data_IF_295511010537
#
_entry.id   IF_295511010537
#
_cell.length_a   1.000
_cell.length_b   1.000
_cell.length_c   1.000
_cell.angle_alpha   90.00
_cell.angle_beta   90.00
_cell.angle_gamma   90.00
#
_symmetry.space_group_name_H-M   'P 1'
#
loop_
_entity.id
_entity.type
_entity.pdbx_description
1 polymer ?
#
# COMPACT_ATOMS: atom_id res chain seq x y z
N UNK A 1 -14.16 8.37 1.08
CA UNK A 1 -14.07 9.50 0.44
C UNK A 1 -13.62 11.10 1.28
N UNK A 2 -12.37 11.29 1.79
CA UNK A 2 -12.04 12.34 2.38
C UNK A 2 -12.83 13.28 1.68
N UNK A 3 -13.22 14.14 1.95
CA UNK A 3 -13.87 15.53 1.74
C UNK A 3 -13.28 16.65 2.59
N UNK A 4 -12.70 17.84 2.21
CA UNK A 4 -12.38 19.14 2.20
C UNK A 4 -13.51 19.84 3.10
N UNK A 5 -13.75 19.99 3.84
CA UNK A 5 -14.64 21.28 3.89
C UNK A 5 -13.92 22.24 4.42
N UNK A 6 -14.33 23.28 3.78
CA UNK A 6 -13.91 24.84 3.86
C UNK A 6 -13.85 25.36 5.11
N UNK A 7 -13.23 26.38 5.50
CA UNK A 7 -13.07 26.94 6.82
C UNK A 7 -14.57 27.70 7.10
N UNK A 8 -15.05 27.99 6.27
CA UNK A 8 -15.93 29.06 6.30
C UNK A 8 -17.33 28.63 5.40
N UNK A 9 -18.89 28.17 5.47
CA UNK A 9 -19.52 27.03 5.11
C UNK A 9 -20.47 28.20 3.76
N UNK A 10 -20.20 29.60 3.91
CA UNK A 10 -20.51 30.89 2.75
C UNK A 10 -19.36 30.82 1.60
N UNK A 11 -18.57 30.40 1.54
CA UNK A 11 -17.48 30.04 0.55
C UNK A 11 -17.73 28.66 0.23
N UNK A 12 -18.12 28.66 -1.19
CA UNK A 12 -17.25 27.46 -1.91
C UNK A 12 -16.12 27.09 -1.71
N UNK A 13 -15.42 25.81 -1.89
CA UNK A 13 -14.10 25.62 -2.14
C UNK A 13 -13.10 25.99 -3.25
N UNK A 14 -12.32 27.07 -3.18
CA UNK A 14 -11.60 27.71 -4.42
C UNK A 14 -11.13 26.36 -5.60
N UNK A 15 -10.75 25.57 -4.90
CA UNK A 15 -10.59 23.96 -5.79
C UNK A 15 -10.93 22.78 -5.24
N UNK A 16 -11.09 22.21 -6.35
CA UNK A 16 -12.53 20.81 -5.74
C UNK A 16 -11.49 19.85 -6.98
N UNK A 17 -10.71 18.34 -6.40
CA UNK A 17 -10.12 17.90 -6.62
C UNK A 17 -10.99 16.58 -6.73
N UNK A 18 -11.59 15.56 -7.67
CA UNK A 18 -11.20 14.43 -7.86
C UNK A 18 -10.59 13.73 -9.19
N UNK A 19 -10.28 12.60 -8.72
CA UNK A 19 -9.61 11.63 -9.19
C UNK A 19 -9.79 9.98 -9.05
N UNK A 20 -10.12 9.62 -10.26
CA UNK A 20 -10.78 7.93 -9.98
C UNK A 20 -9.70 6.91 -9.14
N UNK A 21 -10.39 6.04 -8.51
CA UNK A 21 -9.35 5.21 -7.42
C UNK A 21 -9.94 3.87 -7.80
N UNK A 22 -8.72 3.05 -8.42
CA UNK A 22 -9.16 1.64 -9.14
C UNK A 22 -9.02 0.81 -7.34
N UNK A 23 -10.27 -0.15 -7.51
CA UNK A 23 -10.28 -0.75 -6.54
C UNK A 23 -10.32 -2.19 -6.66
N UNK A 24 -9.82 -3.54 -6.08
CA UNK A 24 -10.24 -4.68 -6.37
C UNK A 24 -11.05 -5.40 -5.89
N UNK A 25 -12.25 -5.92 -6.95
CA UNK A 25 -13.15 -6.61 -6.43
C UNK A 25 -13.23 -7.84 -7.03
N UNK A 26 -13.89 -8.74 -6.37
CA UNK A 26 -14.32 -9.93 -7.04
C UNK A 26 -16.05 -10.19 -6.45
N UNK A 27 -16.47 -11.67 -7.05
CA UNK A 27 -17.85 -11.75 -6.56
C UNK A 27 -17.73 -12.24 -4.98
N UNK A 28 -19.00 -12.40 -4.67
CA UNK A 28 -19.24 -12.55 -3.09
C UNK A 28 -19.08 -14.16 -2.55
N UNK A 29 -18.28 -14.44 -1.71
CA UNK A 29 -18.07 -15.75 -1.35
C UNK A 29 -19.01 -16.16 -0.30
N UNK A 30 -19.19 -17.36 0.27
CA UNK A 30 -20.30 -17.41 1.45
C UNK A 30 -20.41 -19.01 1.70
N UNK A 31 -20.16 -20.29 1.13
CA UNK A 31 -21.02 -21.55 1.11
C UNK A 31 -20.15 -22.37 1.60
N UNK A 32 -19.92 -22.65 3.26
CA UNK A 32 -19.28 -23.26 4.04
C UNK A 32 -19.26 -24.95 4.87
N UNK A 33 -20.11 -25.64 3.58
CA UNK A 33 -20.76 -27.24 4.08
C UNK A 33 -19.92 -27.99 4.84
N UNK A 34 -18.38 -27.34 4.99
CA UNK A 34 -17.80 -28.65 6.11
C UNK A 34 -16.95 -27.76 6.75
N UNK A 35 -16.43 -28.12 7.70
CA UNK A 35 -15.40 -27.66 8.80
C UNK A 35 -14.33 -27.01 7.56
N UNK A 36 -13.53 -25.95 8.02
CA UNK A 36 -12.20 -25.63 7.41
C UNK A 36 -11.03 -25.99 7.98
N UNK A 37 -11.25 -27.09 9.17
CA UNK A 37 -9.80 -27.46 9.57
C UNK A 37 -9.66 -29.12 9.81
N UNK A 38 -10.82 -30.18 9.12
CA UNK A 38 -10.82 -31.20 7.99
C UNK A 38 -9.95 -31.41 7.38
N UNK A 39 -9.12 -31.61 7.26
CA UNK A 39 -7.41 -31.46 6.43
C UNK A 39 -7.03 -33.15 6.36
N UNK A 40 -7.32 -33.94 6.87
CA UNK A 40 -7.10 -35.59 6.52
C UNK A 40 -6.63 -35.98 5.45
N UNK A 41 -7.77 -35.25 4.32
CA UNK A 41 -7.19 -35.46 2.95
C UNK A 41 -6.42 -34.74 2.26
N UNK A 42 -5.53 -33.85 3.27
CA UNK A 42 -4.89 -32.90 2.09
C UNK A 42 -5.15 -31.93 1.12
N UNK A 43 -6.68 -31.75 1.06
CA UNK A 43 -7.21 -31.21 -0.06
C UNK A 43 -7.99 -29.78 0.13
N UNK A 44 -8.15 -28.97 -0.52
CA UNK A 44 -8.39 -27.19 -0.30
C UNK A 44 -9.48 -27.80 0.26
N UNK A 45 -10.11 -26.54 1.14
CA UNK A 45 -11.81 -26.84 1.69
C UNK A 45 -12.79 -25.98 0.73
N UNK A 46 -13.56 -26.42 0.79
CA UNK A 46 -14.38 -25.82 -0.78
C UNK A 46 -14.66 -24.51 -0.94
N UNK A 47 -14.25 -24.13 -0.25
CA UNK A 47 -14.66 -22.20 -0.86
C UNK A 47 -13.06 -21.72 -0.93
N UNK A 48 -11.96 -21.99 -1.00
CA UNK A 48 -10.45 -21.97 -1.12
C UNK A 48 -10.36 -20.83 -2.12
N UNK A 49 -10.92 -21.67 -3.27
CA UNK A 49 -10.07 -20.35 -4.43
C UNK A 49 -11.57 -18.99 -4.39
N UNK A 50 -12.33 -18.92 -3.91
CA UNK A 50 -13.21 -17.95 -3.53
C UNK A 50 -12.97 -16.68 -2.37
N UNK A 51 -12.52 -17.53 -1.31
CA UNK A 51 -12.55 -16.70 -0.54
C UNK A 51 -10.85 -16.03 -0.26
N UNK A 52 -10.06 -17.14 -1.19
CA UNK A 52 -8.76 -16.58 -1.19
C UNK A 52 -8.37 -15.10 -1.99
N UNK A 53 -9.21 -15.09 -3.60
CA UNK A 53 -9.50 -14.16 -4.16
C UNK A 53 -10.22 -12.54 -3.08
N UNK A 54 -11.21 -13.13 -2.56
CA UNK A 54 -11.40 -11.84 -1.80
C UNK A 54 -10.45 -11.55 -0.83
N UNK A 55 -9.51 -12.60 -0.33
CA UNK A 55 -9.08 -12.05 0.66
C UNK A 55 -7.74 -11.00 0.19
N UNK A 56 -7.35 -11.87 -0.98
CA UNK A 56 -5.89 -11.15 -2.20
C UNK A 56 -7.05 -9.44 -2.83
N UNK A 57 -8.01 -9.57 -3.04
CA UNK A 57 -8.76 -8.12 -3.29
C UNK A 57 -8.53 -7.40 -2.29
N UNK A 58 -8.91 -7.86 -1.04
CA UNK A 58 -9.18 -6.61 0.16
C UNK A 58 -7.63 -6.53 0.31
N UNK A 59 -6.29 -7.04 0.58
CA UNK A 59 -4.97 -6.83 0.33
C UNK A 59 -4.68 -6.24 -0.13
N UNK A 60 -4.60 -6.00 -1.62
CA UNK A 60 -4.46 -4.97 -2.92
C UNK A 60 -4.24 -3.76 -2.63
N UNK A 61 -3.58 -3.09 -2.60
CA UNK A 61 -3.07 -1.55 -2.51
C UNK A 61 -3.51 -0.93 -3.92
N UNK A 62 -2.98 -1.19 -4.32
CA UNK A 62 -3.24 -0.85 -6.24
C UNK A 62 -3.13 -1.54 -7.18
N UNK A 63 -4.44 -1.91 -7.53
CA UNK A 63 -5.22 -2.80 -8.08
C UNK A 63 -3.97 -2.89 -9.60
N UNK A 64 -3.79 -2.46 -10.27
CA UNK A 64 -2.83 -1.53 -11.58
C UNK A 64 -1.64 -2.49 -11.36
N UNK A 65 -1.62 -2.30 -10.07
CA UNK A 65 0.25 -3.52 -10.53
C UNK A 65 0.14 -4.71 -10.85
N UNK A 66 -1.09 -5.50 -11.35
CA UNK A 66 -1.25 -6.52 -12.02
C UNK A 66 -1.31 -6.62 -13.51
N UNK A 67 -1.40 -4.93 -13.88
CA UNK A 67 -1.14 -5.52 -15.21
C UNK A 67 0.08 -4.72 -16.13
N UNK A 68 1.21 -4.61 -14.49
CA UNK A 68 2.66 -4.53 -15.15
C UNK A 68 3.57 -3.43 -13.99
N UNK A 69 4.70 -3.98 -13.99
CA UNK A 69 5.41 -3.12 -13.44
C UNK A 69 5.25 -1.25 -13.69
N UNK A 70 5.07 -0.79 -11.98
CA UNK A 70 5.38 0.81 -11.96
C UNK A 70 6.43 1.35 -12.67
N UNK A 71 5.24 2.28 -13.50
CA UNK A 71 6.83 3.26 -14.00
C UNK A 71 7.88 3.28 -12.93
N UNK A 72 9.07 3.74 -13.28
CA UNK A 72 10.10 4.15 -12.60
C UNK A 72 9.94 5.56 -12.04
N UNK A 73 9.66 5.73 -11.08
CA UNK A 73 9.81 7.46 -10.38
C UNK A 73 10.78 8.40 -10.60
N UNK A 74 10.93 9.10 -10.29
CA UNK A 74 11.93 10.09 -10.77
C UNK A 74 13.20 9.35 -9.79
N UNK A 75 14.66 9.91 -10.15
CA UNK A 75 15.62 9.44 -9.42
C UNK A 75 15.69 10.41 -8.10
N UNK A 76 15.99 9.88 -6.95
CA UNK A 76 16.65 10.35 -5.74
C UNK A 76 18.02 10.67 -6.36
N UNK A 77 18.28 11.79 -6.57
CA UNK A 77 19.79 11.65 -6.68
C UNK A 77 20.64 11.89 -5.34
N UNK A 78 19.84 12.68 -4.31
CA UNK A 78 21.01 12.85 -2.88
C UNK A 78 21.20 11.32 -2.47
N UNK A 79 20.05 10.24 -2.41
CA UNK A 79 20.22 9.13 -1.81
C UNK A 79 20.95 8.10 -2.72
N UNK A 80 21.30 8.76 -4.41
CA UNK A 80 21.76 7.55 -5.19
C UNK A 80 23.45 8.10 -5.08
N UNK A 81 23.75 9.24 -4.79
CA UNK A 81 25.17 10.34 -4.67
C UNK A 81 25.54 9.49 -3.00
N UNK A 82 24.61 9.36 -2.04
CA UNK A 82 25.49 9.03 -0.90
C UNK A 82 25.58 7.44 -0.91
N UNK A 83 24.94 6.42 -1.77
CA UNK A 83 24.89 5.23 -1.60
C UNK A 83 26.49 5.11 -2.42
N UNK A 84 26.77 5.88 -3.77
CA UNK A 84 28.00 6.00 -4.26
C UNK A 84 29.34 6.57 -3.74
N UNK A 85 29.24 7.42 -2.81
CA UNK A 85 30.13 7.80 -2.11
C UNK A 85 30.81 6.60 -1.18
N UNK A 86 29.19 6.28 -0.45
CA UNK A 86 29.95 4.72 0.49
C UNK A 86 30.49 3.46 -0.34
N UNK A 87 30.09 3.14 -1.62
CA UNK A 87 30.74 2.59 -2.18
C UNK A 87 32.40 2.95 -2.70
N UNK A 88 32.77 3.81 -2.92
CA UNK A 88 33.79 4.06 -3.00
C UNK A 88 34.80 4.62 -1.59
N UNK A 89 34.36 4.22 -0.69
CA UNK A 89 34.93 4.85 0.84
C UNK A 89 34.83 6.35 0.74
N UNK A 90 34.26 6.83 0.45
CA UNK A 90 34.49 8.56 0.88
C UNK A 90 33.11 8.71 1.68
N UNK A 91 33.25 9.66 2.77
CA UNK A 91 32.28 10.29 3.71
C UNK A 91 31.23 10.89 2.95
N UNK A 92 30.09 10.12 3.13
CA UNK A 92 29.03 10.47 2.45
C UNK A 92 28.03 11.89 3.58
N UNK A 93 27.78 12.90 2.83
CA UNK A 93 27.14 13.99 3.24
C UNK A 93 25.66 13.77 3.59
N UNK A 94 25.07 12.38 2.54
CA UNK A 94 23.68 12.21 2.59
C UNK A 94 22.94 11.60 4.06
N UNK A 95 22.44 12.22 4.56
CA UNK A 95 21.23 11.93 5.81
C UNK A 95 19.69 10.99 5.01
N UNK A 96 19.98 9.84 4.82
CA UNK A 96 18.56 9.10 4.75
C UNK A 96 17.64 9.43 5.54
N UNK A 97 16.15 9.96 4.99
CA UNK A 97 15.11 10.29 5.35
C UNK A 97 15.24 11.82 6.30
N UNK A 98 14.81 12.49 5.54
CA UNK A 98 14.25 13.73 5.89
C UNK A 98 13.48 13.82 6.91
N UNK A 99 13.06 12.93 7.42
CA UNK A 99 12.00 12.68 8.73
C UNK A 99 12.68 12.87 9.84
N UNK A 100 11.76 14.27 10.22
CA UNK A 100 12.22 14.72 11.77
C UNK A 100 12.45 13.83 12.64
N UNK A 101 13.75 13.63 13.46
CA UNK A 101 14.30 12.08 14.11
C UNK A 101 13.36 11.84 15.62
N UNK A 102 12.08 13.03 15.36
CA UNK A 102 10.88 12.75 16.48
C UNK A 102 10.07 11.84 15.46
N UNK A 103 9.99 12.26 14.31
CA UNK A 103 8.92 11.41 13.55
C UNK A 103 9.05 9.70 13.21
N UNK A 104 10.57 9.54 13.35
CA UNK A 104 11.38 8.36 13.40
C UNK A 104 10.70 7.45 14.32
N UNK A 105 11.27 8.03 15.52
CA UNK A 105 10.83 7.47 16.75
C UNK A 105 9.51 7.06 17.21
N UNK A 106 8.55 7.64 16.81
CA UNK A 106 7.09 7.42 15.99
C UNK A 106 7.01 6.27 15.56
N UNK A 107 7.68 5.68 14.71
CA UNK A 107 7.52 4.82 13.35
C UNK A 107 7.64 3.52 13.92
N UNK A 108 8.08 2.95 14.83
CA UNK A 108 8.21 1.54 15.73
C UNK A 108 7.00 1.52 16.16
N UNK A 109 5.79 1.10 15.80
CA UNK A 109 4.62 0.04 15.85
C UNK A 109 5.29 -0.73 16.65
N UNK A 110 5.85 -0.66 17.97
CA UNK A 110 5.94 -1.96 18.82
C UNK A 110 4.81 -2.65 19.01
N UNK A 111 5.27 -3.71 18.62
CA UNK A 111 4.84 -4.87 18.83
C UNK A 111 4.70 -6.04 20.52
#
# INVERSE_FOLDING_TARGET
MVSYQALAPDTAPPIRVSYPVVKASTNQCGRWPADILDTTDNKHYANFGCSYQNNLAAQVANPNDFLGPRKQGEIDAENRMGVIDKYRGAESIYKPGKVSEDFRAAREIAY
#
